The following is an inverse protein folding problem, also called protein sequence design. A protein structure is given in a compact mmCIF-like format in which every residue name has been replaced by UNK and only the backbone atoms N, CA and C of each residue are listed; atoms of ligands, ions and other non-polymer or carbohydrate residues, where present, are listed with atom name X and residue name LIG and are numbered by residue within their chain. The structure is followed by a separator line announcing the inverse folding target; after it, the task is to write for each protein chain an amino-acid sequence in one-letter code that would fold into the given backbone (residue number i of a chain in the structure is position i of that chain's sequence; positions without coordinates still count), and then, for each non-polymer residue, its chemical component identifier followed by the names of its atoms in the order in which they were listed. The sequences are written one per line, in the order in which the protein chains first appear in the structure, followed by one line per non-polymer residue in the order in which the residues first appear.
data_IF_311289204040
#
_entry.id   IF_311289204040
#
_cell.length_a   1.000
_cell.length_b   1.000
_cell.length_c   1.000
_cell.angle_alpha   90.00
_cell.angle_beta   90.00
_cell.angle_gamma   90.00
#
_symmetry.space_group_name_H-M   'P 1'
#
loop_
_entity.id
_entity.type
_entity.pdbx_description
1 polymer ?
#
# COMPACT_ATOMS: atom_id res chain seq x y z
N UNK A 1 14.74 -8.82 1.76
CA UNK A 1 15.19 -7.49 0.62
C UNK A 1 14.81 -7.06 -0.25
N UNK A 2 15.03 -5.89 -0.50
CA UNK A 2 13.91 -5.06 -0.78
C UNK A 2 14.50 -4.78 -2.55
N UNK A 3 13.52 -5.37 -3.59
CA UNK A 3 14.32 -5.22 -5.16
C UNK A 3 13.21 -4.44 -5.47
N UNK A 4 13.43 -4.01 -6.89
CA UNK A 4 12.82 -3.03 -8.08
C UNK A 4 12.78 -3.89 -9.14
N UNK A 5 11.56 -3.57 -9.83
CA UNK A 5 11.19 -4.10 -10.74
C UNK A 5 10.48 -3.21 -11.61
N UNK A 6 10.71 -3.26 -12.96
CA UNK A 6 9.79 -2.01 -13.84
C UNK A 6 8.66 -3.28 -14.59
N UNK A 7 8.08 -2.56 -13.93
CA UNK A 7 6.51 -3.76 -14.06
C UNK A 7 5.22 -2.99 -13.30
N UNK A 8 4.07 -3.86 -13.93
CA UNK A 8 2.98 -3.61 -13.02
C UNK A 8 2.16 -4.32 -12.05
N UNK A 9 1.93 -3.44 -10.89
CA UNK A 9 1.98 -4.00 -9.97
C UNK A 9 0.83 -5.22 -9.59
N UNK A 10 -0.47 -4.81 -10.24
CA UNK A 10 -1.76 -5.24 -10.74
C UNK A 10 -1.27 -6.56 -11.49
N UNK A 11 -0.74 -6.62 -12.38
CA UNK A 11 -0.54 -7.57 -13.50
C UNK A 11 0.43 -8.64 -12.34
N UNK A 12 1.61 -8.26 -11.83
CA UNK A 12 2.46 -8.89 -10.59
C UNK A 12 1.29 -9.93 -9.43
N UNK A 13 0.50 -9.15 -8.96
CA UNK A 13 -0.86 -10.00 -8.50
C UNK A 13 -1.81 -10.57 -8.89
N UNK A 14 -2.15 -10.39 -9.78
CA UNK A 14 -2.80 -11.35 -10.74
C UNK A 14 -2.30 -12.63 -11.22
N UNK A 15 -1.32 -12.66 -11.37
CA UNK A 15 -0.45 -13.62 -11.55
C UNK A 15 0.50 -14.72 -10.50
N UNK A 16 0.27 -13.86 -9.54
CA UNK A 16 0.75 -14.84 -8.42
C UNK A 16 1.81 -14.50 -8.12
N UNK A 17 2.61 -13.52 -8.92
CA UNK A 17 4.28 -13.30 -8.52
C UNK A 17 4.33 -12.55 -7.04
N UNK A 18 3.31 -12.16 -6.33
CA UNK A 18 3.31 -11.26 -4.97
C UNK A 18 1.73 -12.38 -4.50
N UNK A 19 1.82 -12.02 -3.29
CA UNK A 19 0.75 -12.74 -2.53
C UNK A 19 0.10 -12.18 -1.86
N UNK A 20 1.17 -10.53 -1.35
CA UNK A 20 0.63 -9.47 -0.68
C UNK A 20 1.13 -8.23 -1.03
N UNK A 21 0.30 -7.65 -0.95
CA UNK A 21 0.23 -6.36 -2.15
C UNK A 21 -0.28 -4.80 -0.96
N UNK A 22 0.34 -3.42 -1.38
CA UNK A 22 -0.73 -2.34 -0.25
C UNK A 22 0.02 -1.26 -1.39
N UNK A 23 -0.81 -0.42 -1.23
CA UNK A 23 -0.89 1.05 -1.70
C UNK A 23 -1.41 1.85 -0.38
N UNK A 24 -0.84 3.25 -0.90
CA UNK A 24 -1.68 4.41 -0.15
C UNK A 24 -3.15 5.01 0.10
N UNK A 25 -3.81 5.17 1.06
CA UNK A 25 -5.14 5.68 0.96
C UNK A 25 -4.98 6.58 1.84
N UNK A 26 -6.30 7.81 1.34
CA UNK A 26 -6.47 8.75 2.13
C UNK A 26 -7.82 8.16 3.32
N UNK A 27 -8.16 8.99 3.85
CA UNK A 27 -9.32 8.89 4.76
C UNK A 27 -10.58 8.65 4.08
N UNK A 28 -10.92 9.05 3.11
CA UNK A 28 -12.62 9.56 2.94
C UNK A 28 -13.18 8.97 1.85
N UNK A 29 -12.19 7.64 2.12
CA UNK A 29 -12.57 6.51 1.06
C UNK A 29 -13.15 7.02 -0.29
N UNK A 30 -12.37 7.44 -0.83
CA UNK A 30 -12.36 7.74 -2.45
C UNK A 30 -11.83 6.74 -3.25
N UNK A 31 -10.40 6.00 -2.97
CA UNK A 31 -9.90 5.26 -4.43
C UNK A 31 -10.09 6.52 -5.41
N UNK A 32 -9.76 7.61 -5.79
CA UNK A 32 -10.14 8.25 -6.90
C UNK A 32 -8.87 8.74 -7.75
N UNK A 33 -7.76 8.62 -7.57
CA UNK A 33 -6.58 8.72 -8.01
C UNK A 33 -5.25 7.97 -7.77
N UNK A 34 -3.79 8.03 -8.60
CA UNK A 34 -2.96 6.88 -8.96
C UNK A 34 -3.12 5.96 -8.77
N UNK A 35 -2.74 4.94 -8.02
CA UNK A 35 -2.69 3.34 -8.61
C UNK A 35 -4.39 3.22 -8.10
N UNK A 36 -5.02 4.03 -7.04
CA UNK A 36 -6.14 3.07 -6.27
C UNK A 36 -7.65 3.25 -7.42
N UNK A 37 -7.90 3.57 -8.69
CA UNK A 37 -8.96 3.61 -8.98
C UNK A 37 -8.93 2.06 -9.81
N UNK A 38 -7.47 1.87 -10.57
CA UNK A 38 -7.19 0.69 -11.20
C UNK A 38 -6.90 -0.57 -10.15
N UNK A 39 -6.56 -0.70 -8.90
CA UNK A 39 -6.98 -1.35 -7.72
C UNK A 39 -8.45 -1.75 -7.44
N UNK A 40 -9.27 -0.79 -7.22
CA UNK A 40 -10.50 -0.74 -7.33
C UNK A 40 -11.14 -1.55 -8.12
N UNK A 41 -10.57 -1.20 -9.31
CA UNK A 41 -11.43 -1.85 -10.57
C UNK A 41 -11.10 -3.49 -10.63
N UNK A 42 -9.83 -4.22 -10.19
CA UNK A 42 -9.15 -4.93 -10.24
C UNK A 42 -9.66 -6.27 -9.38
N UNK A 43 -9.36 -5.28 -8.05
CA UNK A 43 -10.27 -6.03 -6.43
C UNK A 43 -10.99 -5.46 -5.82
N UNK A 44 -12.39 -5.18 -5.90
CA UNK A 44 -13.23 -4.19 -5.81
C UNK A 44 -13.36 -5.15 -4.27
N UNK A 45 -13.01 -6.29 -3.81
CA UNK A 45 -12.79 -6.15 -2.02
C UNK A 45 -11.87 -5.28 -1.47
N UNK A 46 -11.09 -4.67 -2.14
CA UNK A 46 -10.38 -3.86 -1.79
C UNK A 46 -10.82 -2.52 -1.10
N UNK A 47 -11.97 -1.93 -2.05
CA UNK A 47 -12.67 -1.06 -1.89
C UNK A 47 -13.58 -1.14 -0.98
N UNK A 48 -14.13 -2.47 -1.19
CA UNK A 48 -15.48 -2.76 -0.32
C UNK A 48 -14.74 -2.54 1.40
N UNK A 49 -13.78 -3.25 1.74
CA UNK A 49 -13.08 -3.13 3.10
C UNK A 49 -12.72 -1.24 3.70
N UNK A 50 -12.46 -0.51 2.11
CA UNK A 50 -12.29 1.06 2.67
C UNK A 50 -13.68 1.40 2.81
N UNK A 51 -14.44 0.64 2.29
CA UNK A 51 -15.77 1.70 2.46
C UNK A 51 -16.56 1.22 3.94
N UNK A 52 -15.57 0.08 4.65
CA UNK A 52 -16.31 -0.50 6.14
C UNK A 52 -16.04 0.60 6.59
N UNK A 53 -14.70 1.54 6.24
CA UNK A 53 -14.52 2.48 7.59
C UNK A 53 -14.98 3.34 7.59
N UNK A 54 -15.10 4.51 8.29
CA UNK A 54 -15.90 5.62 8.75
C UNK A 54 -15.56 7.21 7.90
N UNK A 55 -15.75 7.41 7.26
CA UNK A 55 -15.18 8.46 5.91
C UNK A 55 -14.71 9.83 6.81
N UNK A 56 -13.59 10.17 6.48
CA UNK A 56 -13.47 11.78 7.15
C UNK A 56 -12.39 11.44 8.87
N UNK A 57 -12.73 10.38 9.65
CA UNK A 57 -12.45 9.64 10.48
C UNK A 57 -10.80 9.60 10.89
N UNK A 58 -10.44 10.99 11.57
CA UNK A 58 -8.89 10.98 11.75
C UNK A 58 -8.09 10.09 11.96
N UNK A 59 -9.14 9.22 13.14
CA UNK A 59 -8.48 8.23 13.68
C UNK A 59 -7.96 7.19 12.59
N UNK A 60 -8.65 7.10 11.54
CA UNK A 60 -8.27 6.28 10.44
C UNK A 60 -6.80 6.01 10.53
N UNK A 61 -6.04 7.32 10.41
CA UNK A 61 -4.53 8.04 10.07
C UNK A 61 -3.43 6.79 10.64
N UNK A 62 -2.47 6.19 10.21
CA UNK A 62 -1.48 5.32 10.63
C UNK A 62 -2.53 3.99 10.67
N UNK A 63 -3.64 3.68 10.54
CA UNK A 63 -3.86 2.05 10.47
C UNK A 63 -4.12 1.35 8.93
N UNK A 64 -4.56 0.48 9.25
CA UNK A 64 -4.55 -0.19 7.96
C UNK A 64 -6.25 -1.04 8.12
N UNK A 65 -6.48 -1.19 6.35
CA UNK A 65 -7.09 -2.48 6.42
C UNK A 65 -6.83 -3.41 5.57
N UNK A 66 -7.25 -4.86 5.70
CA UNK A 66 -7.00 -5.45 4.97
C UNK A 66 -8.03 -6.60 4.16
N UNK A 67 -8.10 -6.97 2.77
CA UNK A 67 -8.75 -7.70 2.10
C UNK A 67 -8.12 -9.03 1.92
N UNK A 68 -8.90 -9.83 2.26
CA UNK A 68 -8.37 -11.48 1.07
C UNK A 68 -8.78 -11.73 0.41
N UNK A 69 -8.02 -12.24 -0.94
CA UNK A 69 -8.36 -12.31 -2.29
C UNK A 69 -8.18 -13.50 -2.79
N UNK A 70 -8.93 -14.59 -3.75
CA UNK A 70 -8.42 -15.85 -4.44
C UNK A 70 -8.49 -16.61 -2.89
N UNK A 71 -9.67 -16.91 -2.38
CA UNK A 71 -9.27 -17.82 -1.18
C UNK A 71 -8.63 -17.79 -0.39
N UNK A 72 -8.16 -16.55 0.34
CA UNK A 72 -7.34 -16.26 1.12
C UNK A 72 -6.00 -16.47 1.26
N UNK A 73 -5.89 -16.58 -0.32
CA UNK A 73 -4.33 -17.26 -1.20
C UNK A 73 -3.35 -15.74 -1.05
N UNK A 74 -4.08 -14.95 -1.14
CA UNK A 74 -3.76 -13.28 -1.88
C UNK A 74 -4.16 -12.33 -0.43
N UNK A 75 -3.54 -11.17 -0.09
CA UNK A 75 -3.81 -10.25 0.89
C UNK A 75 -3.46 -8.46 0.41
N UNK A 76 -4.75 -8.06 -0.01
CA UNK A 76 -4.14 -6.79 -0.53
C UNK A 76 -4.42 -6.25 1.00
N UNK A 77 -3.79 -4.82 0.82
CA UNK A 77 -3.52 -3.56 2.66
C UNK A 77 -3.93 -2.27 1.89
N UNK A 78 -5.07 -1.79 2.62
CA UNK A 78 -5.23 -0.07 2.29
C UNK A 78 -4.61 0.61 3.48
N UNK A 79 -3.10 1.25 2.82
CA UNK A 79 -2.53 2.17 4.31
C UNK A 79 -2.99 3.18 4.59
N UNK A 80 -3.54 3.93 5.57
CA UNK A 80 -4.18 4.97 5.71
C UNK A 80 -3.31 5.83 5.93
N UNK A 81 -2.58 6.66 4.82
CA UNK A 81 -1.27 7.44 4.59
C UNK A 81 -1.21 8.52 4.96
N UNK A 82 -2.49 9.05 5.08
CA UNK A 82 -2.54 10.65 4.60
C UNK A 82 -4.07 10.75 4.62
N UNK A 83 -4.24 11.93 5.19
CA UNK A 83 -5.74 12.30 5.65
C UNK A 83 -6.62 12.73 4.68
N UNK A 84 -6.21 13.71 3.64
CA UNK A 84 -7.04 14.55 2.61
C UNK A 84 -5.90 13.91 1.25
N UNK A 85 -6.29 14.45 0.32
CA UNK A 85 -6.17 14.22 -1.00
C UNK A 85 -6.00 15.75 -1.80
N UNK A 86 -5.62 15.10 -2.95
CA UNK A 86 -5.35 16.56 -4.41
C UNK A 86 -4.80 17.58 -3.98
N UNK A 87 -4.37 18.23 -3.15
CA UNK A 87 -3.61 19.51 -2.02
C UNK A 87 -2.25 19.94 -2.77
N UNK A 88 -1.76 18.55 -4.10
CA UNK A 88 -0.20 18.97 -4.48
C UNK A 88 -0.76 20.79 -5.72
N UNK A 89 -1.49 20.89 -6.29
CA UNK A 89 -1.55 22.19 -6.45
C UNK A 89 -1.59 23.42 -5.47
N UNK A 90 -1.33 22.84 -4.42
CA UNK A 90 -1.85 24.09 -3.14
C UNK A 90 -0.43 24.30 -2.35
N UNK A 91 0.60 23.38 -3.22
CA UNK A 91 1.92 23.33 -2.30
C UNK A 91 2.06 22.56 -1.32
N UNK A 92 1.02 21.78 -0.73
CA UNK A 92 0.98 20.55 0.29
C UNK A 92 1.27 19.62 -0.26
N UNK A 93 1.65 18.66 0.64
CA UNK A 93 2.24 17.34 0.70
C UNK A 93 1.07 16.37 1.55
N UNK A 94 0.04 15.47 0.72
CA UNK A 94 -0.69 14.61 1.25
C UNK A 94 -0.39 13.74 1.94
N UNK A 95 0.74 12.79 1.72
CA UNK A 95 1.48 12.27 2.96
C UNK A 95 1.92 12.74 3.71
N UNK A 96 1.45 11.71 5.11
CA UNK A 96 2.18 11.96 6.12
C UNK A 96 2.84 10.74 6.48
N UNK A 97 4.25 11.17 6.83
CA UNK A 97 5.48 10.56 6.68
C UNK A 97 5.00 9.10 8.37
N UNK A 98 4.41 10.04 9.00
CA UNK A 98 4.07 9.03 9.93
C UNK A 98 3.28 8.13 10.82
N UNK A 99 1.95 8.51 9.86
CA UNK A 99 1.10 7.60 9.26
C UNK A 99 1.15 6.43 8.55
N UNK A 100 1.98 6.65 7.78
CA UNK A 100 2.84 5.80 6.56
C UNK A 100 3.50 4.55 7.33
N UNK A 101 4.22 5.36 8.24
CA UNK A 101 5.20 3.86 8.95
C UNK A 101 4.50 3.38 9.83
N UNK A 102 3.34 4.00 10.24
CA UNK A 102 2.91 3.10 11.41
C UNK A 102 1.94 2.49 11.12
N UNK A 103 1.30 2.85 9.71
CA UNK A 103 0.32 1.77 8.60
C UNK A 103 0.77 0.67 8.57
N UNK A 104 2.30 1.02 7.81
CA UNK A 104 3.35 -0.26 7.37
C UNK A 104 3.68 -1.25 8.15
N UNK A 105 3.74 -0.58 9.69
CA UNK A 105 4.26 -1.71 11.17
C UNK A 105 2.83 -2.16 11.58
N UNK A 106 1.74 -1.58 11.45
CA UNK A 106 0.62 -2.50 11.67
C UNK A 106 0.37 -3.60 10.39
N UNK A 107 0.81 -3.36 9.51
CA UNK A 107 0.39 -4.35 8.39
C UNK A 107 1.62 -5.56 8.50
N UNK A 108 2.83 -5.03 9.18
CA UNK A 108 3.43 -6.33 9.34
C UNK A 108 3.17 -7.05 10.51
N UNK A 109 2.42 -6.45 11.50
CA UNK A 109 1.92 -7.17 12.55
C UNK A 109 1.09 -8.03 12.49
N UNK A 110 0.27 -7.49 11.30
CA UNK A 110 -1.09 -8.63 10.98
C UNK A 110 -0.22 -9.57 9.86
N UNK A 111 0.25 -9.83 9.15
CA UNK A 111 1.55 -10.36 8.18
C UNK A 111 1.69 -11.50 9.48
N UNK A 112 2.77 -10.98 10.65
CA UNK A 112 2.92 -12.10 11.64
C UNK A 112 2.26 -12.49 12.22
N UNK A 113 1.27 -12.62 12.30
CA UNK A 113 -0.17 -13.23 13.31
C UNK A 113 -0.93 -14.02 12.02
N UNK A 114 -0.53 -14.00 11.28
CA UNK A 114 -0.97 -15.33 9.79
C UNK A 114 -0.27 -16.50 9.86
N UNK A 115 0.93 -16.27 10.59
CA UNK A 115 1.80 -17.26 10.03
C UNK A 115 2.85 -17.57 11.39
N UNK A 116 3.32 -19.03 11.70
CA UNK A 116 4.32 -19.08 12.67
C UNK A 116 5.31 -19.49 11.98
N UNK A 117 5.56 -19.06 10.52
CA UNK A 117 6.50 -19.73 10.01
C UNK A 117 7.35 -18.37 9.68
N UNK A 118 8.63 -18.17 9.45
CA UNK A 118 9.26 -17.10 8.15
C UNK A 118 8.38 -15.69 7.43
N UNK A 119 9.04 -14.72 7.71
CA UNK A 119 8.24 -13.73 6.41
C UNK A 119 8.65 -13.86 5.62
N UNK A 120 9.40 -14.28 5.02
CA UNK A 120 10.05 -14.50 3.67
C UNK A 120 8.79 -15.55 2.83
N UNK A 121 8.21 -15.92 3.43
CA UNK A 121 6.41 -16.41 2.64
C UNK A 121 5.91 -15.84 2.21
N UNK A 122 6.13 -14.75 2.55
CA UNK A 122 5.21 -13.22 2.07
C UNK A 122 6.18 -12.83 0.69
N UNK A 123 5.74 -12.69 -0.11
CA UNK A 123 6.26 -11.77 -1.53
C UNK A 123 5.38 -10.46 -1.27
N UNK A 124 6.03 -9.42 -1.08
CA UNK A 124 5.09 -8.11 -1.00
C UNK A 124 6.05 -7.44 -2.06
N UNK A 125 4.40 -6.91 -3.00
CA UNK A 125 4.27 -5.86 -3.61
C UNK A 125 3.73 -4.43 -3.42
N UNK A 126 4.92 -3.71 -3.35
CA UNK A 126 4.67 -2.06 -3.45
C UNK A 126 4.44 -1.52 -4.80
N UNK A 127 3.57 -0.23 -5.21
CA UNK A 127 3.84 0.49 -5.95
C UNK A 127 5.04 1.62 -5.28
N UNK A 128 5.53 2.84 -5.73
CA UNK A 128 6.05 3.86 -5.05
C UNK A 128 5.33 4.39 -4.11
N UNK A 129 4.89 3.95 -2.91
CA UNK A 129 4.28 4.20 -1.79
C UNK A 129 4.15 5.92 -1.42
N UNK A 130 3.23 7.05 -1.42
CA UNK A 130 3.38 8.00 -1.01
C UNK A 130 4.34 9.14 -1.90
N UNK A 131 4.76 8.64 -2.94
CA UNK A 131 5.65 9.42 -3.21
C UNK A 131 5.28 9.99 -4.64
N UNK A 132 3.74 9.55 -5.72
CA UNK A 132 4.07 10.63 -6.56
C UNK A 132 2.52 11.71 -6.02
N UNK A 133 1.49 11.38 -6.40
CA UNK A 133 0.90 12.86 -5.76
C UNK A 133 0.37 13.14 -4.46
N UNK A 134 0.71 12.49 -3.90
CA UNK A 134 0.91 12.41 -2.00
C UNK A 134 2.25 13.43 -1.97
N UNK A 135 2.98 13.61 -2.80
CA UNK A 135 4.21 14.15 -2.61
C UNK A 135 5.22 14.04 -1.21
N UNK A 136 5.57 12.79 -1.17
CA UNK A 136 6.50 12.53 -0.54
C UNK A 136 7.80 11.84 -1.07
N UNK A 137 9.08 12.12 -0.13
CA UNK A 137 10.62 11.85 -1.15
C UNK A 137 10.34 10.18 -0.90
N UNK A 138 10.74 9.98 -2.06
CA UNK A 138 10.70 8.42 -1.88
C UNK A 138 12.42 7.78 -1.01
N UNK A 139 13.06 8.37 -1.03
CA UNK A 139 14.44 8.23 -0.13
C UNK A 139 14.13 8.07 1.37
N UNK A 140 13.51 8.57 1.72
CA UNK A 140 12.36 8.35 3.36
C UNK A 140 11.54 7.00 3.37
N UNK A 141 10.54 7.19 2.30
CA UNK A 141 9.87 5.98 2.50
C UNK A 141 10.55 4.65 2.07
N UNK A 142 11.37 4.77 1.17
CA UNK A 142 12.41 3.42 0.51
C UNK A 142 12.94 2.80 2.24
N UNK A 143 13.37 4.05 3.16
CA UNK A 143 14.40 3.79 4.21
C UNK A 143 13.27 3.05 4.70
N UNK A 144 12.17 3.71 5.22
CA UNK A 144 10.94 3.26 6.37
C UNK A 144 10.64 1.55 5.83
N UNK A 145 10.76 1.48 4.41
CA UNK A 145 10.15 -0.25 4.16
C UNK A 145 11.41 -0.90 4.34
N UNK A 146 12.80 -0.30 3.83
CA UNK A 146 13.76 -1.22 4.32
C UNK A 146 13.87 -1.52 6.28
N UNK A 147 13.71 -0.99 6.65
CA UNK A 147 13.79 -0.84 8.18
C UNK A 147 12.57 -2.30 8.56
N UNK A 148 11.08 -1.67 7.85
CA UNK A 148 9.96 -2.49 8.76
C UNK A 148 9.85 -3.98 7.94
N UNK A 149 10.35 -4.31 6.63
CA UNK A 149 10.31 -5.39 5.86
C UNK A 149 11.64 -6.13 5.57
N UNK A 150 12.61 -5.88 6.68
CA UNK A 150 14.15 -5.92 6.50
C UNK A 150 14.07 -7.79 6.66
N UNK A 151 13.04 -8.69 7.38
CA UNK A 151 13.08 -9.99 6.67
C UNK A 151 12.43 -10.27 5.53
N UNK A 152 11.82 -9.56 5.33
CA UNK A 152 10.63 -9.74 3.73
C UNK A 152 11.47 -9.95 2.38
N UNK A 153 10.63 -10.82 1.66
CA UNK A 153 10.50 -9.88 0.34
C UNK A 153 9.98 -9.22 -0.36
N UNK A 154 10.13 -8.13 -0.33
CA UNK A 154 9.59 -7.01 -0.93
C UNK A 154 10.47 -6.64 -2.65
N UNK A 155 9.39 -5.80 -3.34
CA UNK A 155 9.07 -5.66 -5.22
C UNK A 155 8.36 -4.65 -4.85
N UNK A 156 9.18 -3.28 -5.20
CA UNK A 156 8.78 -2.04 -5.61
C UNK A 156 8.42 -2.17 -7.12
N UNK A 157 7.07 -2.52 -7.52
CA UNK A 157 7.09 -2.04 -9.31
C UNK A 157 6.72 -0.79 -9.84
N UNK A 158 8.01 -0.37 -10.39
CA UNK A 158 7.68 1.25 -11.27
C UNK A 158 7.36 0.81 -12.51
N UNK A 159 6.10 1.72 -12.83
CA UNK A 159 5.46 1.38 -14.16
C UNK A 159 6.38 2.07 -15.25
N UNK A 160 6.75 1.19 -16.54
CA UNK A 160 7.46 1.72 -17.36
C UNK A 160 7.13 3.49 -18.13
N UNK A 161 8.26 4.14 -18.18
CA UNK A 161 8.00 5.24 -19.06
C UNK A 161 7.29 5.06 -19.96
N UNK A 162 6.19 6.20 -20.39
CA UNK A 162 5.37 6.61 -21.57
C UNK A 162 6.07 6.99 -22.58
N UNK A 163 6.52 6.40 -23.55
CA UNK A 163 7.07 7.33 -24.75
C UNK A 163 6.20 8.39 -25.30
#
# INVERSE_FOLDING_TARGET
MLKYKVGDLIEAVKSGEVNVFAHGCNCYCTMGSGIAPLIKEAFPKMYAADLKTEKGDKTKLGTCTVAFLNDGSLAGFNLYSQYGYNRRKQGLRDLDYNALYDSMVEMKKLLQSYTDGPMDIYRIGFPKLGAGLAGGDWNVIEAMIKSIFHDCDVTVYILPEKK
#
